data_IF_418089975502
#
_entry.id   IF_418089975502
#
_cell.length_a   1.000
_cell.length_b   1.000
_cell.length_c   1.000
_cell.angle_alpha   90.00
_cell.angle_beta   90.00
_cell.angle_gamma   90.00
#
_symmetry.space_group_name_H-M   'P 1'
#
loop_
_entity.id
_entity.type
_entity.pdbx_description
1 polymer ?
#
# COMPACT_ATOMS: atom_id res chain seq x y z
N UNK A 1 -22.03 -42.50 -13.02
CA UNK A 1 -21.11 -41.19 -13.25
C UNK A 1 -20.02 -41.65 -12.79
N UNK A 2 -18.88 -41.62 -12.96
CA UNK A 2 -17.49 -42.37 -12.50
C UNK A 2 -17.01 -40.79 -11.60
N UNK A 3 -17.08 -40.09 -10.48
CA UNK A 3 -16.66 -39.23 -9.69
C UNK A 3 -14.73 -39.77 -10.17
N UNK A 4 -14.04 -38.80 -10.88
CA UNK A 4 -12.99 -39.22 -11.34
C UNK A 4 -12.43 -38.42 -10.12
N UNK A 5 -11.82 -38.76 -8.85
CA UNK A 5 -11.01 -38.04 -8.09
C UNK A 5 -10.14 -37.79 -8.56
N UNK A 6 -9.74 -36.39 -8.89
CA UNK A 6 -8.37 -36.14 -9.31
C UNK A 6 -7.58 -36.10 -8.64
N UNK A 7 -6.31 -37.29 -8.73
CA UNK A 7 -5.17 -36.96 -7.88
C UNK A 7 -4.68 -35.45 -7.43
N UNK A 8 -4.91 -35.10 -6.19
CA UNK A 8 -4.15 -34.15 -5.58
C UNK A 8 -3.21 -33.56 -6.79
N UNK A 9 -1.74 -34.35 -7.33
CA UNK A 9 -0.86 -33.86 -7.67
C UNK A 9 -1.52 -33.37 -9.15
N UNK A 10 -2.23 -33.84 -9.80
CA UNK A 10 -2.71 -33.47 -11.55
C UNK A 10 -3.46 -32.49 -11.09
N UNK A 11 -4.36 -31.86 -9.91
CA UNK A 11 -5.20 -31.27 -9.28
C UNK A 11 -4.15 -29.41 -9.12
N UNK A 12 -2.78 -29.99 -8.43
CA UNK A 12 -2.01 -28.78 -8.32
C UNK A 12 -1.68 -28.45 -9.74
N UNK A 13 -0.98 -29.05 -10.15
CA UNK A 13 -0.35 -29.08 -11.66
C UNK A 13 -1.34 -28.11 -12.85
N UNK A 14 -2.99 -28.98 -12.89
CA UNK A 14 -3.88 -27.69 -13.32
C UNK A 14 -3.91 -26.04 -12.73
N UNK A 15 -4.09 -26.01 -11.27
CA UNK A 15 -4.17 -24.85 -10.87
C UNK A 15 -2.96 -24.29 -11.53
N UNK A 16 -1.90 -24.59 -11.39
CA UNK A 16 -0.83 -23.84 -11.89
C UNK A 16 -0.70 -23.35 -13.22
N UNK A 17 -1.34 -24.02 -14.30
CA UNK A 17 -1.91 -23.80 -15.11
C UNK A 17 -2.53 -22.30 -15.05
N UNK A 18 -3.80 -22.55 -14.67
CA UNK A 18 -5.20 -21.77 -14.15
C UNK A 18 -4.56 -20.43 -13.72
N UNK A 19 -3.84 -20.28 -12.68
CA UNK A 19 -2.65 -19.28 -12.10
C UNK A 19 -2.18 -18.49 -13.60
N UNK A 20 -1.35 -19.64 -13.83
CA UNK A 20 -0.17 -18.88 -14.93
C UNK A 20 -1.25 -18.16 -16.22
N UNK A 21 -2.15 -18.52 -16.42
CA UNK A 21 -2.90 -18.02 -17.04
C UNK A 21 -3.86 -16.54 -16.53
N UNK A 22 -4.77 -16.79 -15.52
CA UNK A 22 -5.18 -15.79 -14.61
C UNK A 22 -4.21 -14.26 -14.75
N UNK A 23 -2.86 -14.41 -14.34
CA UNK A 23 -1.65 -13.30 -14.39
C UNK A 23 -1.40 -12.67 -15.40
N UNK A 24 -1.93 -13.04 -16.81
CA UNK A 24 -1.88 -13.06 -17.70
C UNK A 24 -3.01 -12.06 -18.50
N UNK A 25 -3.58 -12.38 -18.03
CA UNK A 25 -5.42 -12.52 -18.31
C UNK A 25 -5.93 -10.70 -18.30
N UNK A 26 -6.81 -9.97 -19.02
CA UNK A 26 -6.78 -8.76 -19.05
C UNK A 26 -8.61 -8.82 -19.25
N UNK A 27 -9.26 -9.80 -19.82
CA UNK A 27 -10.68 -10.02 -19.78
C UNK A 27 -10.50 -10.54 -18.58
N UNK A 28 -12.16 -9.69 -17.74
CA UNK A 28 -12.81 -9.93 -16.62
C UNK A 28 -13.55 -11.45 -16.83
N UNK A 29 -14.16 -11.43 -17.46
CA UNK A 29 -15.06 -12.82 -17.71
C UNK A 29 -14.33 -14.01 -18.45
N UNK A 30 -13.56 -13.70 -18.55
CA UNK A 30 -12.07 -15.24 -18.77
C UNK A 30 -11.18 -15.46 -17.14
N UNK A 31 -11.15 -14.54 -17.07
CA UNK A 31 -10.84 -14.46 -15.29
C UNK A 31 -11.63 -15.18 -14.61
N UNK A 32 -13.21 -14.49 -14.43
CA UNK A 32 -13.90 -15.22 -13.87
C UNK A 32 -14.46 -17.07 -13.98
N UNK A 33 -13.84 -17.33 -15.21
CA UNK A 33 -14.09 -18.56 -15.30
C UNK A 33 -12.87 -19.03 -15.29
N UNK A 34 -11.95 -18.65 -14.95
CA UNK A 34 -10.84 -19.58 -14.04
C UNK A 34 -10.40 -19.48 -12.99
N UNK A 35 -11.06 -18.65 -12.41
CA UNK A 35 -11.45 -18.31 -10.42
C UNK A 35 -12.71 -19.64 -10.35
N UNK A 36 -13.73 -19.66 -11.21
CA UNK A 36 -14.53 -20.93 -10.95
C UNK A 36 -14.12 -22.60 -10.99
N UNK A 37 -13.00 -22.31 -12.20
CA UNK A 37 -12.31 -23.75 -12.23
C UNK A 37 -11.67 -23.62 -11.08
N UNK A 38 -10.80 -23.09 -10.60
CA UNK A 38 -9.78 -23.13 -9.49
C UNK A 38 -10.35 -23.60 -8.25
N UNK A 39 -11.38 -23.00 -8.06
CA UNK A 39 -12.27 -23.15 -7.04
C UNK A 39 -12.87 -24.81 -7.02
N UNK A 40 -13.47 -25.15 -8.16
CA UNK A 40 -14.20 -26.43 -8.55
C UNK A 40 -12.86 -27.37 -7.85
N UNK A 41 -11.68 -27.31 -8.05
CA UNK A 41 -9.99 -27.81 -7.79
C UNK A 41 -9.68 -27.90 -6.03
N UNK A 42 -10.49 -26.45 -5.42
CA UNK A 42 -10.28 -26.30 -4.21
C UNK A 42 -11.10 -26.93 -3.54
N UNK A 43 -12.91 -26.85 -3.95
CA UNK A 43 -13.51 -27.93 -3.53
C UNK A 43 -13.58 -29.60 -3.56
N UNK A 44 -12.39 -30.25 -4.67
CA UNK A 44 -12.31 -31.45 -4.85
C UNK A 44 -11.43 -31.95 -3.32
N UNK A 45 -10.51 -30.53 -2.79
CA UNK A 45 -9.55 -31.08 -1.76
C UNK A 45 -9.48 -30.39 -1.22
N UNK A 46 -10.38 -29.91 0.00
CA UNK A 46 -10.77 -28.60 1.21
C UNK A 46 -9.32 -28.79 2.20
N UNK A 47 -8.87 -29.63 2.23
CA UNK A 47 -8.08 -29.76 3.57
C UNK A 47 -6.53 -29.46 2.85
N UNK A 48 -6.08 -29.31 1.56
CA UNK A 48 -5.08 -28.81 1.07
C UNK A 48 -5.08 -27.53 1.02
N UNK A 49 -4.01 -27.08 1.77
CA UNK A 49 -3.55 -25.44 1.74
C UNK A 49 -2.65 -25.14 -0.05
N UNK A 50 -2.48 -26.16 -0.39
CA UNK A 50 -1.41 -25.23 -1.87
C UNK A 50 -3.23 -25.28 -2.54
N UNK A 51 -3.65 -26.09 -2.85
CA UNK A 51 -4.98 -25.95 -3.55
C UNK A 51 -5.95 -24.55 -2.89
N UNK A 52 -5.39 -24.04 -1.78
CA UNK A 52 -6.37 -23.38 -1.18
C UNK A 52 -6.07 -22.00 -1.66
N UNK A 53 -4.31 -22.03 -1.71
CA UNK A 53 -3.63 -21.10 -1.77
C UNK A 53 -3.57 -20.86 -3.56
N UNK A 54 -4.05 -21.74 -4.36
CA UNK A 54 -3.24 -21.24 -5.55
C UNK A 54 -5.28 -20.60 -6.22
N UNK A 55 -6.44 -21.08 -5.53
CA UNK A 55 -7.52 -20.14 -5.66
C UNK A 55 -7.48 -19.40 -5.35
N UNK A 56 -6.61 -18.63 -3.94
CA UNK A 56 -6.56 -17.72 -3.44
C UNK A 56 -5.93 -16.40 -3.92
N UNK A 57 -4.81 -17.25 -5.01
CA UNK A 57 -3.94 -16.27 -5.88
C UNK A 57 -4.52 -15.73 -7.09
N UNK A 58 -5.46 -16.87 -7.58
CA UNK A 58 -6.45 -16.27 -8.57
C UNK A 58 -7.60 -15.17 -8.14
N UNK A 59 -8.12 -15.11 -7.32
CA UNK A 59 -8.69 -14.50 -6.96
C UNK A 59 -8.61 -13.10 -6.43
N UNK A 60 -7.16 -13.08 -6.20
CA UNK A 60 -6.46 -11.67 -6.06
C UNK A 60 -6.19 -11.09 -7.19
N UNK A 61 -5.54 -11.85 -8.55
CA UNK A 61 -5.77 -11.52 -9.70
C UNK A 61 -6.83 -11.15 -10.14
N UNK A 62 -8.26 -11.64 -10.20
CA UNK A 62 -9.18 -11.14 -10.44
C UNK A 62 -9.67 -9.92 -9.72
N UNK A 63 -9.63 -9.69 -8.56
CA UNK A 63 -9.71 -8.56 -7.76
C UNK A 63 -9.08 -7.25 -8.08
N UNK A 64 -8.16 -7.22 -8.85
CA UNK A 64 -7.72 -6.25 -9.70
C UNK A 64 -7.95 -5.43 -11.10
N UNK A 65 -9.08 -6.54 -11.53
CA UNK A 65 -10.11 -6.31 -12.54
C UNK A 65 -11.35 -5.80 -12.00
N UNK A 66 -11.87 -5.95 -10.83
CA UNK A 66 -13.09 -5.29 -10.38
C UNK A 66 -12.58 -3.49 -10.48
N UNK A 67 -13.87 -3.26 -10.67
CA UNK A 67 -13.97 -1.87 -10.66
C UNK A 67 -15.42 -1.33 -9.98
N UNK A 68 -16.22 -2.00 -9.33
CA UNK A 68 -17.22 -2.20 -8.29
C UNK A 68 -17.09 -3.22 -7.19
N UNK A 69 -17.17 -2.01 -5.91
CA UNK A 69 -17.18 -2.50 -4.56
C UNK A 69 -17.75 -3.39 -3.96
N UNK A 70 -18.80 -3.68 -4.32
CA UNK A 70 -19.19 -5.56 -4.05
C UNK A 70 -18.68 -6.31 -4.70
N UNK A 71 -18.00 -6.32 -5.89
CA UNK A 71 -17.64 -7.37 -6.58
C UNK A 71 -16.25 -7.66 -5.51
N UNK A 72 -15.19 -6.84 -5.45
CA UNK A 72 -14.42 -6.86 -4.72
C UNK A 72 -14.78 -7.15 -3.27
N UNK A 73 -15.52 -6.59 -2.29
CA UNK A 73 -16.32 -7.33 -0.84
C UNK A 73 -17.03 -8.62 -1.50
N UNK A 74 -17.41 -9.16 -2.34
CA UNK A 74 -17.63 -10.86 -2.32
C UNK A 74 -16.50 -11.54 -2.49
N UNK A 75 -15.02 -10.85 -3.74
CA UNK A 75 -13.91 -12.04 -3.48
C UNK A 75 -12.96 -12.06 -1.97
N UNK A 76 -13.07 -10.71 -1.17
CA UNK A 76 -12.50 -10.52 0.21
C UNK A 76 -13.06 -12.04 0.58
N UNK A 77 -14.42 -11.50 0.98
CA UNK A 77 -15.55 -12.82 1.80
C UNK A 77 -14.91 -14.44 1.53
N UNK A 78 -14.61 -14.48 0.17
CA UNK A 78 -14.27 -15.98 -0.27
C UNK A 78 -12.18 -16.16 0.26
N UNK A 79 -11.68 -14.80 0.22
CA UNK A 79 -10.32 -15.26 0.45
C UNK A 79 -10.13 -15.24 2.36
N UNK A 80 -11.10 -13.92 2.76
CA UNK A 80 -11.09 -14.35 4.64
C UNK A 80 -11.42 -15.58 4.61
N UNK A 81 -12.46 -16.70 4.45
CA UNK A 81 -12.79 -18.05 4.69
C UNK A 81 -11.62 -18.97 4.31
N UNK A 82 -11.03 -18.90 3.23
CA UNK A 82 -9.61 -19.57 3.30
C UNK A 82 -8.77 -19.45 4.08
N UNK A 83 -8.28 -18.12 4.45
CA UNK A 83 -7.27 -17.93 5.96
C UNK A 83 -7.66 -18.10 7.24
N UNK A 84 -9.37 -18.12 7.17
CA UNK A 84 -9.74 -18.66 8.13
C UNK A 84 -9.56 -19.89 8.35
N UNK A 85 -9.64 -20.79 7.68
CA UNK A 85 -10.13 -21.87 7.16
C UNK A 85 -7.84 -22.46 7.73
N UNK A 86 -6.95 -21.94 7.18
CA UNK A 86 -5.71 -21.80 7.00
C UNK A 86 -4.80 -20.41 7.61
N UNK A 87 -5.62 -20.52 9.45
CA UNK A 87 -4.75 -19.11 9.85
C UNK A 87 -3.54 -19.05 10.15
N UNK A 88 -2.79 -20.26 10.05
CA UNK A 88 -1.40 -20.25 9.86
C UNK A 88 -0.34 -20.44 8.69
N UNK A 89 -1.03 -19.79 7.81
CA UNK A 89 -0.39 -19.96 6.66
C UNK A 89 -0.29 -18.48 6.30
N UNK A 90 1.23 -18.20 5.90
CA UNK A 90 1.56 -16.60 5.53
C UNK A 90 0.99 -16.35 4.37
N UNK A 91 1.39 -17.84 3.53
CA UNK A 91 1.04 -17.62 2.27
C UNK A 91 -0.47 -16.92 2.13
N UNK A 92 -1.88 -17.98 2.44
CA UNK A 92 -3.16 -17.14 2.17
C UNK A 92 -3.17 -15.82 3.34
N UNK A 93 -2.03 -15.56 4.32
CA UNK A 93 -2.66 -14.48 4.93
C UNK A 93 -2.15 -13.13 3.73
N UNK A 94 -0.68 -13.76 3.34
CA UNK A 94 -0.29 -12.55 1.99
C UNK A 94 -1.56 -12.33 1.00
N UNK A 95 -2.21 -13.65 0.39
CA UNK A 95 -3.13 -13.13 -0.28
C UNK A 95 -4.60 -12.07 0.09
N UNK A 96 -4.55 -12.69 1.76
CA UNK A 96 -5.71 -11.89 1.87
C UNK A 96 -5.18 -10.36 2.17
N UNK A 97 -3.87 -10.43 2.92
CA UNK A 97 -3.56 -8.94 2.96
C UNK A 97 -3.66 -7.91 1.61
N UNK A 98 -2.93 -8.70 0.46
CA UNK A 98 -3.24 -8.37 -1.02
C UNK A 98 -4.81 -7.39 -1.01
N UNK A 99 -5.43 -8.55 -1.12
CA UNK A 99 -7.12 -8.37 -1.62
C UNK A 99 -7.62 -7.17 -0.76
N UNK A 100 -7.30 -6.96 0.45
CA UNK A 100 -7.51 -5.70 1.29
C UNK A 100 -7.03 -4.32 0.86
N UNK A 101 -5.80 -4.50 0.02
CA UNK A 101 -5.04 -3.25 -0.32
C UNK A 101 -6.18 -3.03 -1.59
N UNK A 102 -6.25 -3.69 -2.70
CA UNK A 102 -7.04 -3.39 -3.67
C UNK A 102 -8.26 -3.07 -3.06
N UNK A 103 -9.59 -3.42 -2.23
CA UNK A 103 -10.71 -3.14 -1.93
C UNK A 103 -10.38 -1.62 -1.10
N UNK A 104 -9.40 -1.38 -0.31
CA UNK A 104 -8.94 -0.18 -0.02
C UNK A 104 -8.84 0.97 -0.66
N UNK A 105 -8.59 0.33 -1.78
CA UNK A 105 -8.54 1.71 -3.23
C UNK A 105 -10.00 1.78 -3.47
N UNK A 106 -10.48 1.44 -3.64
CA UNK A 106 -12.17 1.34 -4.24
C UNK A 106 -13.08 2.28 -3.19
N UNK A 107 -12.87 2.04 -2.00
CA UNK A 107 -13.58 2.86 -0.71
C UNK A 107 -13.58 4.08 -0.43
N UNK A 108 -14.74 4.53 -0.48
CA UNK A 108 -15.01 6.00 -0.64
C UNK A 108 -15.35 6.68 1.04
N UNK A 109 -16.23 5.80 1.61
CA UNK A 109 -16.60 6.09 3.13
C UNK A 109 -15.13 5.89 3.66
N UNK A 110 -15.04 6.41 4.67
CA UNK A 110 -13.63 6.26 5.74
C UNK A 110 -13.95 5.24 6.96
N UNK A 111 -14.90 5.15 7.13
CA UNK A 111 -15.54 4.58 8.52
C UNK A 111 -15.35 2.66 7.95
N UNK A 112 -15.41 2.43 6.27
CA UNK A 112 -15.20 1.29 6.19
C UNK A 112 -13.94 0.66 5.69
N UNK A 113 -13.30 1.81 5.17
CA UNK A 113 -11.66 1.96 4.91
C UNK A 113 -11.18 1.71 6.42
N UNK A 114 -11.01 2.18 7.69
CA UNK A 114 -10.54 2.26 8.70
C UNK A 114 -11.29 0.27 9.50
N UNK A 115 -12.27 -0.30 9.22
CA UNK A 115 -13.04 -1.03 9.15
C UNK A 115 -11.65 -2.32 8.10
N UNK A 116 -11.17 -1.66 7.51
CA UNK A 116 -10.41 -2.80 6.63
C UNK A 116 -8.94 -2.70 7.15
N UNK A 117 -8.76 -1.63 7.38
CA UNK A 117 -7.57 -1.07 8.05
C UNK A 117 -7.17 -2.28 9.28
N UNK A 118 -8.41 -2.21 10.06
CA UNK A 118 -8.37 -3.24 11.23
C UNK A 118 -8.11 -4.63 11.01
N UNK A 119 -8.94 -5.20 9.63
CA UNK A 119 -8.57 -6.57 9.81
C UNK A 119 -7.39 -6.42 9.17
N UNK A 120 -6.48 -5.67 8.42
CA UNK A 120 -4.99 -5.79 7.73
C UNK A 120 -4.12 -6.07 9.24
N UNK A 121 -4.03 -5.08 10.41
CA UNK A 121 -3.90 -4.89 11.44
C UNK A 121 -3.20 -6.12 12.09
N UNK A 122 -4.58 -7.08 12.13
CA UNK A 122 -4.45 -7.87 12.55
C UNK A 122 -3.61 -9.41 11.96
N UNK A 123 -3.68 -8.99 10.85
CA UNK A 123 -2.87 -10.30 9.91
C UNK A 123 -1.47 -9.61 10.18
N UNK A 124 -1.07 -8.65 10.21
CA UNK A 124 0.20 -8.11 10.72
C UNK A 124 0.89 -8.43 11.90
N UNK A 125 -0.36 -8.16 12.97
CA UNK A 125 0.52 -8.73 14.35
C UNK A 125 0.45 -9.94 14.28
N UNK A 126 0.61 -11.01 13.69
CA UNK A 126 -0.01 -11.90 14.26
C UNK A 126 1.37 -12.32 13.18
N UNK A 127 1.45 -12.30 11.58
CA UNK A 127 2.65 -12.36 10.87
C UNK A 127 3.59 -11.27 11.15
N UNK A 128 3.95 -10.97 12.19
CA UNK A 128 4.59 -9.39 12.46
C UNK A 128 5.91 -9.32 11.51
N UNK A 129 6.70 -10.44 11.50
CA UNK A 129 8.12 -10.35 11.08
C UNK A 129 7.91 -10.79 9.59
N UNK A 130 6.87 -10.70 9.21
CA UNK A 130 7.01 -11.21 7.85
C UNK A 130 6.78 -9.62 6.96
N UNK A 131 7.53 -9.33 5.92
CA UNK A 131 7.90 -8.37 5.62
C UNK A 131 6.69 -8.12 4.17
N UNK A 132 6.47 -9.51 3.66
CA UNK A 132 5.37 -9.47 2.54
C UNK A 132 3.95 -9.00 3.34
N UNK A 133 4.15 -9.29 4.57
CA UNK A 133 2.76 -8.73 5.05
C UNK A 133 2.63 -7.21 5.40
N UNK A 134 3.98 -7.15 5.78
CA UNK A 134 3.58 -5.43 6.22
C UNK A 134 3.94 -4.65 5.65
N UNK A 135 3.95 -4.45 4.34
CA UNK A 135 4.28 -3.64 2.82
C UNK A 135 2.74 -3.22 2.39
N UNK A 136 1.75 -4.76 2.14
CA UNK A 136 0.06 -4.44 2.12
C UNK A 136 -0.15 -3.59 3.06
N UNK A 137 0.88 -3.55 4.36
CA UNK A 137 -0.43 -2.83 5.82
C UNK A 137 0.39 -1.48 5.70
N UNK A 138 0.99 -0.93 5.81
CA UNK A 138 1.47 0.55 4.84
C UNK A 138 1.39 0.76 3.94
N UNK A 139 0.80 0.27 2.92
CA UNK A 139 -0.16 1.03 1.81
C UNK A 139 -1.07 1.15 2.35
N UNK A 140 -2.17 0.44 3.01
CA UNK A 140 -3.48 0.32 3.38
C UNK A 140 -3.25 1.84 4.41
N UNK A 141 -2.27 2.39 5.34
CA UNK A 141 -2.43 3.40 5.92
C UNK A 141 -2.14 4.48 5.02
N UNK A 142 -1.49 4.12 4.60
CA UNK A 142 -1.78 5.49 2.95
C UNK A 142 -2.89 6.15 2.67
N UNK A 143 -3.54 4.95 1.97
CA UNK A 143 -4.94 5.31 1.81
C UNK A 143 -5.72 5.55 2.92
N UNK A 144 -5.82 5.22 4.07
CA UNK A 144 -6.39 5.91 5.09
C UNK A 144 -5.99 7.00 5.65
N UNK A 145 -4.68 7.50 5.38
CA UNK A 145 -4.03 8.81 5.48
C UNK A 145 -4.59 10.11 4.93
N UNK A 146 -4.97 9.30 3.59
CA UNK A 146 -5.71 10.32 2.04
C UNK A 146 -6.94 10.89 2.69
N UNK A 147 -7.82 10.04 3.09
CA UNK A 147 -9.26 9.90 3.65
C UNK A 147 -8.97 10.40 4.82
N UNK A 148 -7.97 10.68 5.54
CA UNK A 148 -8.50 11.14 7.47
C UNK A 148 -8.24 12.81 7.11
N UNK A 149 -9.53 13.67 7.67
CA UNK A 149 -9.34 15.04 7.69
C UNK A 149 -9.62 15.52 9.59
N UNK A 150 -9.19 14.50 10.34
CA UNK A 150 -8.48 14.96 11.66
C UNK A 150 -6.96 14.47 12.32
N UNK A 151 -6.69 15.65 12.21
CA UNK A 151 -5.00 15.78 12.36
C UNK A 151 -4.59 14.37 13.37
N UNK A 152 -4.93 14.41 14.90
CA UNK A 152 -5.11 13.38 15.86
C UNK A 152 -5.25 12.33 14.93
N UNK A 153 -6.06 11.73 14.39
CA UNK A 153 -6.21 10.58 13.75
C UNK A 153 -5.17 10.25 12.22
N UNK A 154 -4.78 11.09 12.13
CA UNK A 154 -3.83 10.89 11.11
C UNK A 154 -2.49 10.69 11.95
N UNK A 155 -2.33 12.29 12.77
CA UNK A 155 -0.81 11.05 13.94
C UNK A 155 -0.69 9.86 14.34
N UNK A 156 -1.61 9.55 14.88
CA UNK A 156 -2.05 8.05 15.06
C UNK A 156 -1.36 7.09 13.85
N UNK A 157 -1.97 7.44 12.36
CA UNK A 157 -1.86 6.52 11.51
C UNK A 157 -0.07 6.73 11.38
N UNK A 158 0.74 7.98 11.00
CA UNK A 158 1.94 8.09 10.98
C UNK A 158 2.68 7.03 12.30
N UNK A 159 2.10 6.94 13.34
CA UNK A 159 2.49 6.40 14.45
C UNK A 159 2.72 4.70 13.92
N UNK A 160 2.01 4.41 13.53
CA UNK A 160 1.60 2.58 13.53
C UNK A 160 2.97 2.40 12.19
N UNK A 161 2.65 3.32 10.93
CA UNK A 161 3.56 3.03 9.95
C UNK A 161 4.68 3.20 10.51
N UNK A 162 5.73 4.04 11.40
CA UNK A 162 6.89 4.10 11.96
C UNK A 162 7.15 2.95 12.51
N UNK A 163 6.29 2.42 13.35
CA UNK A 163 6.80 1.12 13.47
C UNK A 163 7.19 0.33 12.84
N UNK A 164 5.97 -0.26 11.52
CA UNK A 164 6.51 -0.79 10.25
C UNK A 164 7.58 -0.51 9.95
N UNK A 165 7.88 0.61 9.61
CA UNK A 165 9.69 1.03 9.14
C UNK A 165 10.01 1.01 9.86
N UNK A 166 10.28 0.95 11.38
CA UNK A 166 11.27 0.56 12.21
C UNK A 166 11.38 -0.89 12.10
N UNK A 167 10.79 -1.58 11.90
CA UNK A 167 10.72 -3.02 11.86
C UNK A 167 11.58 -3.46 10.85
N UNK A 168 11.44 -2.96 9.88
CA UNK A 168 12.21 -2.97 8.46
C UNK A 168 12.65 -1.87 7.57
N UNK A 169 13.94 -1.33 8.34
CA UNK A 169 14.42 -0.42 8.13
C UNK A 169 15.28 0.06 6.93
N UNK A 170 15.69 -1.11 6.47
CA UNK A 170 16.25 -1.21 4.81
C UNK A 170 15.42 -1.56 3.53
N UNK A 171 13.95 -1.10 4.05
CA UNK A 171 13.46 -1.43 3.14
C UNK A 171 12.94 0.02 2.73
N UNK A 172 13.34 0.26 1.26
CA UNK A 172 12.61 1.40 0.61
C UNK A 172 11.42 1.33 0.46
N UNK A 173 10.53 0.38 -0.16
CA UNK A 173 8.93 0.65 -0.03
C UNK A 173 8.34 0.86 0.93
N UNK A 174 9.01 0.21 2.47
CA UNK A 174 8.07 0.47 3.02
C UNK A 174 8.16 2.10 3.93
N UNK A 175 9.60 2.56 3.83
CA UNK A 175 10.28 3.85 3.66
C UNK A 175 9.28 4.57 2.80
N UNK A 176 8.90 4.35 1.66
CA UNK A 176 8.35 5.43 0.64
C UNK A 176 6.60 6.00 1.39
N UNK A 177 6.21 4.44 1.55
CA UNK A 177 4.82 4.97 2.40
C UNK A 177 4.94 5.69 3.20
N UNK A 178 5.98 5.25 4.18
CA UNK A 178 5.71 6.20 5.22
C UNK A 178 6.21 7.87 5.47
N UNK A 179 6.84 7.83 3.80
CA UNK A 179 7.18 9.25 3.71
C UNK A 179 5.74 10.13 2.67
N UNK A 180 4.62 9.15 2.16
CA UNK A 180 3.58 9.74 1.96
C UNK A 180 3.01 9.93 2.53
N UNK A 181 3.16 9.47 4.46
CA UNK A 181 2.01 9.63 5.02
C UNK A 181 2.50 10.37 5.34
N UNK A 182 3.66 11.07 6.02
CA UNK A 182 4.44 12.09 6.47
C UNK A 182 3.36 13.66 5.71
N UNK A 183 3.86 13.36 4.50
CA UNK A 183 3.48 14.19 3.09
C UNK A 183 1.99 14.69 3.75
N UNK A 184 0.63 13.74 3.46
CA UNK A 184 -0.39 13.68 3.93
C UNK A 184 -0.77 14.40 5.46
N UNK A 185 0.42 14.70 6.52
CA UNK A 185 0.04 15.14 7.84
C UNK A 185 1.20 16.12 7.72
N UNK A 186 1.31 16.68 6.61
CA UNK A 186 1.94 18.31 6.08
C UNK A 186 0.89 18.92 6.13
N UNK A 187 0.04 18.15 5.17
CA UNK A 187 -0.78 19.21 4.66
C UNK A 187 -1.88 19.34 5.37
N UNK A 188 -2.21 19.06 6.44
CA UNK A 188 -3.03 19.19 7.43
C UNK A 188 -2.79 20.36 8.57
N UNK A 189 -1.24 20.16 8.84
CA UNK A 189 -0.39 20.96 9.65
C UNK A 189 -0.65 22.77 9.21
N UNK A 190 -0.81 23.67 10.56
CA UNK A 190 -0.48 24.92 10.39
C UNK A 190 0.23 26.02 10.90
N UNK A 191 0.84 24.86 11.64
CA UNK A 191 1.68 25.54 12.73
C UNK A 191 3.22 25.09 12.35
N UNK A 192 3.85 26.03 12.33
CA UNK A 192 5.08 26.09 11.77
C UNK A 192 6.08 25.27 12.19
N UNK A 193 6.21 25.07 13.57
CA UNK A 193 7.06 23.78 14.26
C UNK A 193 6.61 22.45 14.26
N UNK A 194 5.34 21.82 13.96
CA UNK A 194 4.63 21.05 13.77
C UNK A 194 5.14 20.73 12.28
N UNK A 195 5.29 21.36 11.28
CA UNK A 195 5.99 21.27 10.10
C UNK A 195 6.91 21.17 9.66
N UNK A 196 8.00 21.81 10.63
CA UNK A 196 9.26 21.63 10.90
C UNK A 196 9.74 20.13 10.88
N UNK A 197 9.39 19.82 12.37
CA UNK A 197 9.43 18.57 12.91
C UNK A 197 8.63 17.18 12.10
N UNK A 198 7.74 17.59 11.31
CA UNK A 198 7.71 16.25 9.99
C UNK A 198 8.58 16.71 8.63
N UNK A 199 9.18 17.91 8.28
CA UNK A 199 10.38 17.80 7.36
C UNK A 199 11.52 17.07 7.68
N UNK A 200 11.79 17.54 9.32
CA UNK A 200 13.30 16.91 9.85
C UNK A 200 12.74 15.07 9.65
N UNK A 201 11.59 14.84 10.32
CA UNK A 201 11.67 12.96 10.03
C UNK A 201 11.79 12.56 8.71
N UNK A 202 11.03 13.47 7.44
CA UNK A 202 11.08 13.04 6.39
C UNK A 202 12.54 13.19 5.87
N UNK A 203 13.34 14.48 6.15
CA UNK A 203 14.61 14.31 5.80
C UNK A 203 15.66 13.47 6.51
N UNK A 204 15.27 12.36 7.06
CA UNK A 204 16.03 11.19 7.96
C UNK A 204 15.95 9.89 6.86
N UNK A 205 14.30 10.00 6.36
CA UNK A 205 14.11 8.72 5.43
C UNK A 205 14.87 9.27 4.00
N UNK A 206 14.75 10.50 3.68
CA UNK A 206 15.23 10.41 2.21
C UNK A 206 16.97 10.65 2.34
N UNK A 207 17.30 10.84 3.44
CA UNK A 207 18.77 10.75 3.56
C UNK A 207 19.12 9.06 3.35
N UNK A 208 18.86 8.45 4.28
CA UNK A 208 18.86 7.26 4.70
C UNK A 208 18.80 6.09 2.86
N UNK A 209 17.53 6.87 2.08
CA UNK A 209 17.27 6.19 0.41
C UNK A 209 17.52 7.31 -0.16
N UNK A 210 18.59 7.91 -0.35
CA UNK A 210 19.22 9.21 -0.92
C UNK A 210 18.67 9.24 -2.72
N UNK A 211 18.53 8.09 -3.26
CA UNK A 211 18.94 7.23 -4.57
C UNK A 211 17.37 7.44 -4.85
N UNK A 212 16.16 7.16 -3.80
CA UNK A 212 15.13 7.03 -4.23
C UNK A 212 13.91 8.38 -4.77
N UNK A 213 14.18 8.76 -5.83
CA UNK A 213 13.32 9.98 -6.63
C UNK A 213 11.98 10.45 -6.14
N UNK A 214 11.23 9.02 -5.80
CA UNK A 214 9.76 8.97 -5.25
C UNK A 214 9.96 9.50 -3.98
N UNK A 215 10.74 9.10 -2.78
CA UNK A 215 11.17 9.34 -1.54
C UNK A 215 11.44 11.15 -1.19
N UNK A 216 12.35 11.33 -2.83
CA UNK A 216 12.85 12.99 -3.22
C UNK A 216 11.37 13.79 -2.86
N UNK A 217 10.33 13.01 -4.08
CA UNK A 217 9.57 13.92 -4.09
C UNK A 217 8.34 14.27 -3.00
N UNK A 218 8.33 13.27 -1.94
CA UNK A 218 7.74 13.66 -1.02
C UNK A 218 8.26 14.28 0.05
N UNK A 219 9.30 14.62 0.12
CA UNK A 219 10.74 15.60 0.54
C UNK A 219 10.25 16.71 0.15
N UNK A 220 10.53 17.31 -1.03
CA UNK A 220 10.27 18.23 -2.15
C UNK A 220 8.49 19.17 -1.74
N UNK A 221 8.11 18.12 -1.94
CA UNK A 221 6.93 18.19 -1.52
C UNK A 221 6.27 18.74 -0.27
N UNK A 222 6.84 18.19 1.03
CA UNK A 222 6.73 18.37 2.27
C UNK A 222 7.33 19.94 2.65
N UNK A 223 8.58 20.04 1.89
CA UNK A 223 9.37 21.52 2.18
C UNK A 223 8.92 22.37 1.59
N UNK A 224 7.01 22.35 0.33
CA UNK A 224 6.50 23.49 -0.25
C UNK A 224 5.52 23.35 0.87
N UNK A 225 5.19 23.06 1.59
CA UNK A 225 4.07 22.90 2.03
C UNK A 225 4.56 24.05 3.94
N UNK A 226 5.73 23.50 4.26
CA UNK A 226 6.51 23.85 5.34
C UNK A 226 7.16 25.38 4.85
N UNK A 227 6.90 26.07 3.27
CA UNK A 227 7.60 27.47 2.77
C UNK A 227 6.15 28.29 2.56
N UNK A 228 4.77 27.48 3.01
CA UNK A 228 3.78 28.24 3.05
C UNK A 228 3.44 28.93 4.24
N UNK A 229 3.72 28.60 5.15
CA UNK A 229 3.67 28.68 6.88
C UNK A 229 4.96 29.89 7.15
N UNK A 230 6.08 29.99 6.35
CA UNK A 230 7.51 30.70 6.71
C UNK A 230 7.08 31.69 6.36
N UNK A 231 7.85 33.10 6.96
CA UNK A 231 7.81 34.31 6.76
C UNK A 231 8.40 35.20 7.17
N UNK A 232 10.01 34.55 7.12
CA UNK A 232 11.26 35.20 7.20
C UNK A 232 11.54 34.98 5.55
N UNK A 233 12.12 35.67 4.38
CA UNK A 233 12.88 35.26 3.57
C UNK A 233 14.15 34.56 3.50
N UNK A 234 14.69 34.92 4.40
CA UNK A 234 16.18 33.78 4.97
C UNK A 234 15.94 32.35 5.06
N UNK A 235 14.63 31.65 5.09
CA UNK A 235 14.04 30.85 5.90
C UNK A 235 13.81 30.25 4.55
N UNK A 236 12.65 30.63 3.86
CA UNK A 236 11.96 30.41 2.60
C UNK A 236 13.51 30.35 1.33
N UNK A 237 14.81 31.18 1.35
CA UNK A 237 15.84 31.28 0.90
C UNK A 237 16.55 29.46 1.07
N UNK A 238 16.67 29.17 2.50
CA UNK A 238 16.87 28.02 2.94
C UNK A 238 16.34 26.85 2.36
N UNK A 239 14.71 26.61 2.60
CA UNK A 239 13.67 25.78 2.17
C UNK A 239 13.92 25.81 0.32
N UNK A 240 14.01 27.08 -0.32
CA UNK A 240 14.28 26.41 -1.33
C UNK A 240 16.00 26.25 -1.76
N UNK A 241 16.92 26.18 -1.21
CA UNK A 241 18.05 25.84 -1.82
C UNK A 241 18.09 24.37 -1.40
N UNK A 242 16.98 23.88 -0.14
CA UNK A 242 17.38 22.52 -0.49
C UNK A 242 16.36 21.44 -1.28
N UNK A 243 15.42 22.02 -2.07
CA UNK A 243 14.84 21.84 -3.30
C UNK A 243 15.70 21.76 -4.45
N UNK A 244 16.29 22.67 -4.75
CA UNK A 244 16.98 22.83 -6.01
C UNK A 244 18.36 21.99 -5.71
N UNK A 245 18.72 21.55 -4.73
CA UNK A 245 19.99 20.37 -4.26
C UNK A 245 19.12 18.88 -5.21
N UNK A 246 18.19 18.97 -4.66
CA UNK A 246 17.24 17.51 -4.65
C UNK A 246 17.02 17.81 -6.89
N UNK A 247 16.85 18.60 -7.11
CA UNK A 247 16.25 18.77 -8.56
C UNK A 247 17.75 18.92 -9.08
N UNK A 248 18.68 19.26 -8.76
CA UNK A 248 20.11 18.66 -9.14
C UNK A 248 20.56 17.42 -9.46
N UNK A 249 19.94 16.77 -7.93
CA UNK A 249 20.34 15.41 -7.62
C UNK A 249 19.08 14.51 -9.04
N UNK A 250 18.47 14.71 -9.11
CA UNK A 250 16.88 13.98 -9.63
C UNK A 250 16.36 15.06 -11.29
N UNK A 251 17.82 15.07 -11.82
CA UNK A 251 17.65 16.26 -12.93
C UNK A 251 16.48 15.58 -13.99
N UNK A 252 16.43 14.11 -14.34
CA UNK A 252 15.30 13.84 -15.17
C UNK A 252 13.86 13.39 -14.23
N UNK A 253 13.87 14.00 -13.13
CA UNK A 253 13.03 14.46 -12.60
C UNK A 253 11.73 15.38 -12.65
N UNK A 254 11.24 15.48 -13.60
CA UNK A 254 10.09 16.20 -14.01
C UNK A 254 9.14 16.83 -12.67
N UNK A 255 8.94 15.96 -11.92
CA UNK A 255 8.41 15.96 -10.86
C UNK A 255 8.74 16.90 -9.80
N UNK A 256 10.26 16.38 -9.33
CA UNK A 256 10.79 17.48 -8.49
C UNK A 256 10.83 18.85 -8.74
N UNK A 257 10.69 19.39 -10.09
CA UNK A 257 10.65 20.82 -10.68
C UNK A 257 9.41 21.51 -10.07
N UNK A 258 8.27 20.87 -9.81
CA UNK A 258 6.94 21.97 -9.34
C UNK A 258 7.05 22.31 -8.11
N UNK A 259 7.19 21.46 -6.88
CA UNK A 259 7.98 22.29 -5.55
C UNK A 259 8.72 23.22 -5.70
N UNK A 260 9.47 22.91 -6.72
CA UNK A 260 10.62 24.03 -6.38
C UNK A 260 10.08 25.28 -7.06
N UNK A 261 9.41 25.16 -8.27
CA UNK A 261 8.72 26.49 -8.81
C UNK A 261 8.04 27.30 -7.97
N UNK A 262 7.24 26.09 -7.25
CA UNK A 262 6.33 26.87 -5.77
C UNK A 262 6.88 27.89 -5.30
N UNK A 263 7.68 27.10 -4.62
CA UNK A 263 8.46 27.99 -3.31
C UNK A 263 9.03 28.87 -4.17
N UNK A 264 9.53 29.06 -5.04
CA UNK A 264 10.42 30.33 -5.88
C UNK A 264 9.26 31.40 -5.92
N UNK A 265 7.57 31.08 -6.25
CA UNK A 265 6.73 31.74 -6.31
C UNK A 265 6.62 32.18 -5.33
N UNK A 266 6.10 31.55 -3.95
CA UNK A 266 6.41 32.29 -2.65
C UNK A 266 7.82 33.07 -2.14
N UNK A 267 8.89 33.15 -3.15
CA UNK A 267 10.03 33.68 -2.33
C UNK A 267 9.28 35.08 -2.47
N UNK A 268 8.66 35.14 -4.26
CA UNK A 268 8.48 36.40 -4.94
C UNK A 268 7.45 37.68 -4.38
N UNK A 269 6.57 36.76 -3.56
CA UNK A 269 5.63 37.12 -2.76
C UNK A 269 5.53 38.14 -1.39
#
# INVERSE_FOLDING_TARGET
MDEQKYNLEQSLEELGKLLDLSAKETDKATCEALAEKAKIIYEGHPESEDTALGYAMILVNLSSMHNKLRELETTVEKVQALHKQFPDSPDIALQFAMILVNLSSEQTELKELETTVEKLQVIQQQFHDSYDIALPYAMILVNLSSMQNELKKLEATVEKVQVVQQQFPDSSDIALQYARILFNLSSMQNELKDLETTVEKLQVVQQQFHDSPDIALQYAMTLFNLSTEQNELKELEATAEKVQELQQQFHDSHNIALPYAMILFNLST
#
